data_IF_374892425456
#
_entry.id   IF_374892425456
#
_cell.length_a   1.000
_cell.length_b   1.000
_cell.length_c   1.000
_cell.angle_alpha   90.00
_cell.angle_beta   90.00
_cell.angle_gamma   90.00
#
_symmetry.space_group_name_H-M   'P 1'
#
loop_
_entity.id
_entity.type
_entity.pdbx_description
1 polymer ?
#
# COMPACT_ATOMS: atom_id res chain seq x y z
N UNK A 1 1.87 28.36 -25.01
CA UNK A 1 2.93 27.44 -23.58
C UNK A 1 1.80 26.55 -23.32
N UNK A 2 0.77 25.98 -24.11
CA UNK A 2 -0.99 25.93 -23.19
C UNK A 2 -1.27 24.45 -23.50
N UNK A 3 -0.82 23.71 -24.15
CA UNK A 3 -1.40 22.45 -24.88
C UNK A 3 -0.76 21.04 -24.01
N UNK A 4 0.73 21.24 -24.91
CA UNK A 4 1.49 20.55 -24.45
C UNK A 4 1.60 20.18 -23.00
N UNK A 5 2.03 21.57 -22.31
CA UNK A 5 2.45 21.56 -20.81
C UNK A 5 0.92 20.46 -19.92
N UNK A 6 0.06 20.79 -20.30
CA UNK A 6 -1.32 20.24 -19.95
C UNK A 6 -1.39 18.45 -20.51
N UNK A 7 -1.10 18.26 -21.32
CA UNK A 7 -1.14 16.91 -21.93
C UNK A 7 -0.15 16.13 -20.88
N UNK A 8 1.13 17.12 -20.65
CA UNK A 8 2.39 16.43 -19.84
C UNK A 8 2.08 15.64 -18.26
N UNK A 9 1.31 16.98 -18.09
CA UNK A 9 0.83 17.24 -16.82
C UNK A 9 0.06 16.12 -16.12
N UNK A 10 -1.06 15.67 -16.93
CA UNK A 10 -2.40 14.89 -17.21
C UNK A 10 -1.84 13.39 -17.12
N UNK A 11 -0.45 13.02 -18.15
CA UNK A 11 0.31 11.70 -18.37
C UNK A 11 0.54 11.40 -16.76
N UNK A 12 1.44 12.57 -16.14
CA UNK A 12 1.93 12.19 -14.83
C UNK A 12 1.11 11.47 -13.56
N UNK A 13 0.28 12.92 -13.60
CA UNK A 13 -1.15 12.36 -12.27
C UNK A 13 -1.78 10.94 -12.54
N UNK A 14 -1.33 10.70 -13.84
CA UNK A 14 -2.10 9.14 -14.35
C UNK A 14 -1.23 8.29 -14.15
N UNK A 15 0.32 8.19 -14.08
CA UNK A 15 1.00 7.16 -13.21
C UNK A 15 1.19 7.48 -11.82
N UNK A 16 1.59 8.33 -11.41
CA UNK A 16 1.11 8.67 -10.46
C UNK A 16 -0.10 7.83 -9.23
N UNK A 17 -0.99 7.86 -9.73
CA UNK A 17 -2.57 7.35 -9.50
C UNK A 17 -1.98 5.57 -9.87
N UNK A 18 -1.98 4.75 -10.88
CA UNK A 18 -1.55 3.59 -11.21
C UNK A 18 -0.39 3.23 -10.36
N UNK A 19 0.51 3.79 -9.99
CA UNK A 19 1.94 3.50 -9.21
C UNK A 19 1.14 3.43 -7.26
N UNK A 20 0.13 4.62 -7.23
CA UNK A 20 -0.36 4.12 -5.66
C UNK A 20 -1.63 3.00 -5.84
N UNK A 21 -2.53 2.72 -6.79
CA UNK A 21 -2.88 1.52 -7.00
C UNK A 21 -1.99 -0.01 -7.21
N UNK A 22 -1.00 -0.16 -7.51
CA UNK A 22 0.01 -0.85 -7.19
C UNK A 22 0.03 -1.63 -5.99
N UNK A 23 0.56 -0.58 -5.09
CA UNK A 23 1.29 -0.23 -4.07
C UNK A 23 0.11 -0.56 -2.86
N UNK A 24 -1.08 -0.14 -3.22
CA UNK A 24 -2.41 -0.60 -2.88
C UNK A 24 -2.86 -2.45 -2.50
N UNK A 25 -2.31 -2.52 -3.90
CA UNK A 25 -2.51 -4.22 -4.34
C UNK A 25 -1.44 -5.16 -3.53
N UNK A 26 -0.37 -4.69 -3.08
CA UNK A 26 0.58 -5.43 -2.96
C UNK A 26 0.40 -5.83 -1.55
N UNK A 27 0.01 -4.25 -0.79
CA UNK A 27 -0.51 -4.32 0.51
C UNK A 27 -1.79 -5.15 1.02
N UNK A 28 -2.94 -5.08 -0.06
CA UNK A 28 -3.67 -6.20 0.30
C UNK A 28 -3.68 -7.62 -0.02
N UNK A 29 -2.55 -8.11 -0.96
CA UNK A 29 -1.85 -9.20 -1.59
C UNK A 29 -1.61 -9.99 0.35
N UNK A 30 -0.60 -9.22 0.39
CA UNK A 30 -0.07 -9.48 1.68
C UNK A 30 -0.79 -9.77 3.04
N UNK A 31 -2.12 -8.57 3.44
CA UNK A 31 -2.95 -8.87 4.31
C UNK A 31 -3.50 -10.25 3.88
N UNK A 32 -3.69 -10.49 2.34
CA UNK A 32 -4.67 -11.86 2.16
C UNK A 32 -3.97 -12.84 2.49
N UNK A 33 -2.97 -12.94 2.37
CA UNK A 33 -1.91 -14.23 2.63
C UNK A 33 -1.87 -14.72 3.97
N UNK A 34 -1.90 -13.83 4.96
CA UNK A 34 -1.76 -14.13 6.73
C UNK A 34 -3.00 -15.41 6.69
N UNK A 35 -2.16 -16.44 7.55
CA UNK A 35 -3.01 -17.79 7.64
C UNK A 35 -4.03 -17.67 9.04
N UNK A 36 -3.36 -16.54 10.02
CA UNK A 36 -3.35 -16.72 11.16
C UNK A 36 -4.69 -15.68 11.44
N UNK A 37 -5.09 -14.89 10.57
CA UNK A 37 -5.82 -13.94 10.74
C UNK A 37 -7.14 -13.96 10.12
N UNK A 38 -8.29 -13.92 10.11
CA UNK A 38 -9.50 -13.69 8.86
C UNK A 38 -9.00 -12.59 8.22
N UNK A 39 -9.38 -12.76 6.54
CA UNK A 39 -9.42 -12.15 5.36
C UNK A 39 -9.81 -10.71 5.64
N UNK A 40 -10.46 -10.03 6.63
CA UNK A 40 -11.71 -9.12 6.01
C UNK A 40 -10.78 -7.91 6.83
N UNK A 41 -10.47 -6.26 6.63
CA UNK A 41 -10.14 -5.75 7.16
C UNK A 41 -10.28 -4.87 8.23
N UNK A 42 -11.26 -5.24 8.75
CA UNK A 42 -11.73 -5.34 10.28
C UNK A 42 -10.83 -6.14 11.08
N UNK A 43 -11.01 -7.29 10.61
CA UNK A 43 -10.78 -8.43 11.18
C UNK A 43 -9.00 -8.19 11.71
N UNK A 44 -8.52 -7.68 10.63
CA UNK A 44 -6.92 -7.32 10.37
C UNK A 44 -6.49 -5.99 11.09
N UNK A 45 -7.16 -5.21 11.39
CA UNK A 45 -7.14 -3.90 11.69
C UNK A 45 -7.02 -4.55 13.33
N UNK A 46 -8.31 -5.12 13.91
CA UNK A 46 -8.34 -5.15 15.69
C UNK A 46 -7.48 -6.40 15.88
N UNK A 47 -6.98 -6.99 15.16
CA UNK A 47 -5.80 -8.47 15.77
C UNK A 47 -5.04 -8.01 16.37
N UNK A 48 -4.56 -8.79 16.94
CA UNK A 48 -3.52 -8.68 18.62
C UNK A 48 -2.10 -8.52 17.67
N UNK A 49 -1.55 -7.44 17.20
CA UNK A 49 -0.35 -7.07 16.56
C UNK A 49 0.83 -6.63 17.48
N UNK A 50 1.44 -7.75 17.88
CA UNK A 50 2.95 -7.69 18.77
C UNK A 50 3.43 -5.88 18.43
N UNK A 51 3.57 -5.10 19.42
CA UNK A 51 4.26 -4.33 18.78
C UNK A 51 3.56 -3.17 18.18
N UNK A 52 2.34 -3.13 17.90
CA UNK A 52 1.38 -1.76 17.97
C UNK A 52 0.50 -1.37 18.43
N UNK A 53 0.30 0.12 18.63
CA UNK A 53 -1.02 0.51 19.56
C UNK A 53 -2.03 -0.01 18.80
N UNK A 54 -3.41 -0.01 20.11
CA UNK A 54 -4.59 -0.58 19.07
C UNK A 54 -5.53 -0.02 18.10
N UNK A 55 -4.80 1.28 18.12
CA UNK A 55 -5.28 2.45 17.08
C UNK A 55 -4.09 2.86 16.39
N UNK A 56 -3.72 1.74 15.55
CA UNK A 56 -2.38 1.94 14.72
C UNK A 56 -2.64 2.68 13.60
N UNK A 57 -3.56 1.90 12.90
CA UNK A 57 -4.45 2.42 11.53
C UNK A 57 -6.08 2.16 11.86
N UNK A 58 -6.64 2.91 11.74
CA UNK A 58 -8.23 2.37 11.31
C UNK A 58 -8.60 1.98 9.60
N UNK A 59 -9.84 1.40 10.07
CA UNK A 59 -10.17 -0.01 8.61
C UNK A 59 -10.41 1.34 7.55
N UNK A 60 -10.97 2.34 7.76
CA UNK A 60 -11.03 3.12 6.33
C UNK A 60 -9.75 3.73 5.97
N UNK A 61 -8.49 4.02 6.55
CA UNK A 61 -7.32 4.44 6.18
C UNK A 61 -6.32 3.04 5.43
N UNK A 62 -6.72 1.97 5.74
CA UNK A 62 -6.28 1.14 5.12
C UNK A 62 -7.07 0.38 3.96
N UNK A 63 -8.44 0.77 4.06
CA UNK A 63 -9.61 0.51 2.68
C UNK A 63 -8.72 1.94 1.65
N UNK A 64 -8.83 2.81 2.28
CA UNK A 64 -8.36 3.68 1.15
C UNK A 64 -6.71 3.70 0.60
N UNK A 65 -5.99 3.11 1.54
CA UNK A 65 -4.21 2.64 0.80
C UNK A 65 -4.68 1.56 -0.18
N UNK A 66 -5.24 0.35 0.16
CA UNK A 66 -5.52 -0.75 -0.49
C UNK A 66 -6.36 -0.65 -1.75
N UNK A 67 -7.58 0.64 -1.94
CA UNK A 67 -7.71 0.87 -3.08
C UNK A 67 -6.98 1.80 -4.05
N UNK A 68 -5.79 1.73 -3.57
CA UNK A 68 -5.11 2.85 -4.14
C UNK A 68 -5.26 4.40 -3.97
N UNK A 69 -5.96 4.85 -3.12
CA UNK A 69 -6.59 6.21 -2.76
C UNK A 69 -5.54 7.04 -2.11
N UNK A 70 -5.01 6.37 -1.36
CA UNK A 70 -3.62 7.12 -0.53
C UNK A 70 -2.66 6.39 -0.52
N UNK A 71 -1.46 6.71 -0.60
CA UNK A 71 0.01 6.70 -0.58
C UNK A 71 0.23 6.72 0.86
N UNK A 72 0.37 5.55 1.77
CA UNK A 72 1.10 5.10 2.92
C UNK A 72 2.09 5.99 2.81
N UNK A 73 2.65 6.71 4.29
CA UNK A 73 3.67 7.32 5.32
C UNK A 73 4.75 6.50 5.02
N UNK A 74 5.99 6.64 5.16
CA UNK A 74 7.21 5.91 5.45
C UNK A 74 6.39 5.25 7.09
N UNK A 75 6.23 6.07 8.21
CA UNK A 75 5.86 5.26 9.52
C UNK A 75 5.01 4.61 9.00
N UNK A 76 3.75 4.97 8.40
CA UNK A 76 2.51 3.95 7.96
C UNK A 76 3.18 2.43 7.31
N UNK A 77 4.20 2.72 6.92
CA UNK A 77 4.43 1.44 5.85
C UNK A 77 5.36 0.33 6.80
N UNK A 78 5.72 1.06 8.08
CA UNK A 78 6.85 0.65 8.88
C UNK A 78 5.77 -0.21 9.74
N UNK A 79 4.43 0.16 10.19
CA UNK A 79 3.32 -0.36 11.21
C UNK A 79 2.80 -1.54 10.54
N UNK A 80 2.47 -1.32 8.87
CA UNK A 80 1.87 -2.18 7.94
C UNK A 80 2.70 -3.43 7.52
N UNK A 81 4.20 -3.71 7.72
CA UNK A 81 5.01 -4.55 7.71
C UNK A 81 5.07 -5.52 9.10
N UNK A 82 4.83 -4.64 10.42
CA UNK A 82 4.87 -5.47 11.45
C UNK A 82 3.49 -6.06 11.47
N UNK A 83 2.36 -5.47 10.63
CA UNK A 83 1.02 -6.26 10.69
C UNK A 83 0.99 -7.24 9.63
N UNK A 84 1.58 -7.52 9.08
CA UNK A 84 1.59 -8.01 7.70
C UNK A 84 2.48 -9.50 8.12
N UNK A 85 3.68 -9.07 9.18
CA UNK A 85 4.35 -10.38 9.70
C UNK A 85 5.21 -10.29 8.66
N UNK A 86 5.89 -9.09 7.89
CA UNK A 86 6.94 -9.29 6.58
C UNK A 86 7.86 -8.46 7.08
N UNK A 87 9.28 -8.51 6.64
CA UNK A 87 10.11 -7.69 6.38
C UNK A 87 10.20 -6.72 6.00
N UNK A 88 10.58 -5.41 6.99
CA UNK A 88 10.05 -3.95 6.69
C UNK A 88 10.96 -3.72 5.24
N UNK A 89 12.26 -4.20 5.46
CA UNK A 89 13.04 -3.68 3.91
C UNK A 89 12.64 -4.23 2.88
N UNK A 90 11.56 -5.48 2.80
CA UNK A 90 11.65 -6.20 1.73
C UNK A 90 10.29 -5.64 1.16
N UNK A 91 9.04 -5.52 2.09
CA UNK A 91 7.76 -4.31 1.72
C UNK A 91 8.38 -3.07 0.91
N UNK A 92 9.09 -2.45 1.45
CA UNK A 92 9.66 -1.07 0.98
C UNK A 92 10.47 -1.50 -0.40
N UNK A 93 10.99 -2.30 -0.69
CA UNK A 93 11.60 -2.92 -1.73
C UNK A 93 9.99 -2.71 -2.79
N UNK A 94 9.39 -3.71 -2.47
CA UNK A 94 8.66 -4.01 -3.60
C UNK A 94 7.64 -2.94 -3.69
N UNK A 95 7.09 -1.84 -2.85
CA UNK A 95 6.82 -0.56 -2.97
C UNK A 95 7.58 0.31 -4.01
N UNK A 96 8.74 0.49 -3.64
CA UNK A 96 9.59 1.48 -4.39
C UNK A 96 9.94 0.48 -5.70
N UNK A 97 9.63 -0.45 -6.03
CA UNK A 97 9.65 -1.19 -7.40
C UNK A 97 7.89 -0.87 -8.37
N UNK A 98 7.16 -0.82 -7.35
CA UNK A 98 5.77 -0.56 -7.88
C UNK A 98 5.88 1.03 -8.79
N UNK A 99 6.62 1.81 -7.73
CA UNK A 99 6.56 3.58 -8.18
C UNK A 99 7.86 3.18 -9.60
N UNK A 100 8.93 2.54 -9.77
CA UNK A 100 10.17 2.76 -10.47
C UNK A 100 10.00 1.84 -11.80
N UNK A 101 9.36 0.68 -11.47
CA UNK A 101 9.75 -0.62 -12.99
C UNK A 101 7.71 -1.16 -12.57
N UNK A 102 6.99 -0.52 -13.59
CA UNK A 102 5.69 -0.95 -13.54
C UNK A 102 5.12 -2.81 -13.59
N UNK A 103 6.06 -3.19 -15.02
CA UNK A 103 6.28 -4.06 -15.26
C UNK A 103 6.37 -5.29 -14.56
N UNK A 104 7.14 -5.33 -13.31
CA UNK A 104 7.90 -6.71 -12.15
C UNK A 104 6.53 -6.67 -11.30
N UNK A 105 5.96 -6.29 -10.94
CA UNK A 105 4.66 -6.19 -9.99
C UNK A 105 3.38 -7.14 -10.55
N UNK A 106 3.98 -8.22 -11.27
CA UNK A 106 2.78 -8.86 -12.20
C UNK A 106 3.00 -10.18 -11.65
N UNK A 107 4.62 -11.03 -10.89
CA UNK A 107 4.98 -12.01 -11.03
C UNK A 107 4.13 -12.75 -9.46
#
# INVERSE_FOLDING_TARGET
MTIRKTKKQNIKSIEESNAIKRIGAIIKQHRLELTDIAKTREKFVYADHVGLDPDWISVKSLANIENGKNLPSILTLFKLATALQVDARDLFKEVAEAIIDPGKSKK
#
